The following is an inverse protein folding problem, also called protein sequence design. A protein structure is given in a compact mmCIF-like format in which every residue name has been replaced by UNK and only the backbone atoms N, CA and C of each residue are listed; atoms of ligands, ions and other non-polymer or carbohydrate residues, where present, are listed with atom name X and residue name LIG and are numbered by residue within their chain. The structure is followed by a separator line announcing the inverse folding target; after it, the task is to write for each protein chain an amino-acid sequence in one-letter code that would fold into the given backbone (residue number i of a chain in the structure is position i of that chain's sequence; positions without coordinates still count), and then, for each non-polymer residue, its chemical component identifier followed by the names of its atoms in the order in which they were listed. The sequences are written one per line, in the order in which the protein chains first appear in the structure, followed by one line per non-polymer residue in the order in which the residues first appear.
data_IF_988202534418
#
_entry.id   IF_988202534418
#
_cell.length_a   1.000
_cell.length_b   1.000
_cell.length_c   1.000
_cell.angle_alpha   90.00
_cell.angle_beta   90.00
_cell.angle_gamma   90.00
#
_symmetry.space_group_name_H-M   'P 1'
#
loop_
_entity.id
_entity.type
_entity.pdbx_description
1 polymer ?
#
# COMPACT_ATOMS: atom_id res chain seq x y z
N UNK A 1 -8.91 -4.36 20.89
CA UNK A 1 -8.53 -2.87 20.54
C UNK A 1 -9.71 -1.93 20.48
N UNK A 2 -9.64 -0.68 21.42
CA UNK A 2 -10.96 0.12 21.52
C UNK A 2 -11.10 0.55 19.93
N UNK A 3 -12.39 0.76 19.65
CA UNK A 3 -12.75 1.47 18.25
C UNK A 3 -13.67 2.87 18.68
N UNK A 4 -13.54 3.54 17.59
CA UNK A 4 -13.93 5.14 17.56
C UNK A 4 -14.58 5.14 16.40
N UNK A 5 -16.26 5.54 16.68
CA UNK A 5 -17.01 6.42 15.17
C UNK A 5 -16.08 7.52 15.06
N UNK A 6 -15.76 7.62 13.60
CA UNK A 6 -15.59 8.96 12.84
C UNK A 6 -16.83 9.13 12.02
N UNK A 7 -17.46 10.72 11.95
CA UNK A 7 -18.07 10.95 10.64
C UNK A 7 -17.49 11.95 10.20
N UNK A 8 -16.76 11.86 8.87
CA UNK A 8 -16.49 12.39 7.76
C UNK A 8 -17.86 13.39 6.64
N UNK A 9 -18.03 14.00 5.90
CA UNK A 9 -18.64 14.63 5.18
C UNK A 9 -17.73 14.75 3.77
N UNK A 10 -18.14 13.55 2.35
CA UNK A 10 -16.96 13.06 1.49
C UNK A 10 -18.11 13.43 0.26
N UNK A 11 -17.91 14.15 -0.90
CA UNK A 11 -18.33 14.03 -2.27
C UNK A 11 -19.05 13.03 -2.62
N UNK A 12 -20.25 12.93 -2.89
CA UNK A 12 -21.27 12.42 -3.24
C UNK A 12 -20.71 11.23 -4.36
N UNK A 13 -20.11 11.41 -5.59
CA UNK A 13 -19.27 10.85 -6.32
C UNK A 13 -18.31 10.23 -6.10
N UNK A 14 -17.65 10.85 -4.73
CA UNK A 14 -16.90 9.59 -4.14
C UNK A 14 -17.43 8.35 -3.45
N UNK A 15 -18.36 9.02 -2.10
CA UNK A 15 -19.25 8.06 -1.75
C UNK A 15 -19.64 6.78 -2.88
N UNK A 16 -20.01 7.27 -3.98
CA UNK A 16 -20.86 6.25 -5.15
C UNK A 16 -19.95 4.96 -5.53
N UNK A 17 -18.42 5.94 -5.73
CA UNK A 17 -16.99 5.11 -6.38
C UNK A 17 -16.56 4.13 -5.56
N UNK A 18 -16.31 4.28 -4.19
CA UNK A 18 -15.92 3.56 -3.11
C UNK A 18 -17.23 2.61 -2.92
N UNK A 19 -18.34 2.77 -2.27
CA UNK A 19 -19.64 1.84 -2.71
C UNK A 19 -19.63 0.62 -3.49
N UNK A 20 -19.17 1.45 -4.97
CA UNK A 20 -19.13 -0.11 -6.14
C UNK A 20 -17.58 -0.65 -5.82
N UNK A 21 -16.70 0.08 -5.39
CA UNK A 21 -15.52 -0.87 -5.36
C UNK A 21 -15.78 -1.57 -3.99
N UNK A 22 -16.48 -1.42 -2.93
CA UNK A 22 -16.32 -2.32 -2.03
C UNK A 22 -17.56 -3.40 -2.53
N UNK A 23 -18.13 -3.27 -3.01
CA UNK A 23 -19.21 -4.09 -3.26
C UNK A 23 -18.01 -5.15 -4.48
N UNK A 24 -17.35 -4.67 -5.04
CA UNK A 24 -16.33 -5.76 -6.05
C UNK A 24 -15.58 -6.64 -5.13
N UNK A 25 -15.72 -5.86 -4.17
CA UNK A 25 -14.43 -6.50 -3.22
C UNK A 25 -14.96 -7.55 -1.95
N UNK A 26 -16.26 -7.37 -2.21
CA UNK A 26 -17.10 -7.84 -1.33
C UNK A 26 -16.87 -7.26 0.20
N UNK A 27 -16.45 -6.16 0.83
CA UNK A 27 -16.02 -5.96 1.44
C UNK A 27 -16.90 -4.78 2.19
N UNK A 28 -17.27 -4.08 3.93
CA UNK A 28 -18.25 -3.11 3.59
C UNK A 28 -17.37 -1.92 3.65
N UNK A 29 -18.05 -0.73 3.30
CA UNK A 29 -17.50 1.08 2.67
C UNK A 29 -16.57 1.11 3.80
N UNK A 30 -16.89 0.77 4.90
CA UNK A 30 -15.87 1.36 5.98
C UNK A 30 -14.62 0.74 6.49
N UNK A 31 -14.55 -0.44 6.18
CA UNK A 31 -13.56 -1.53 5.72
C UNK A 31 -12.59 -0.93 4.98
N UNK A 32 -13.20 -0.68 3.66
CA UNK A 32 -12.01 0.08 2.33
C UNK A 32 -11.46 1.52 2.92
N UNK A 33 -12.44 2.09 3.15
CA UNK A 33 -11.82 3.75 4.35
C UNK A 33 -10.80 3.57 5.19
N UNK A 34 -11.41 2.83 5.70
CA UNK A 34 -10.52 2.75 6.79
C UNK A 34 -8.97 2.12 6.07
N UNK A 35 -8.88 1.11 5.30
CA UNK A 35 -7.80 0.22 5.22
C UNK A 35 -6.80 1.89 3.99
N UNK A 36 -7.94 2.46 3.15
CA UNK A 36 -6.87 3.82 2.26
C UNK A 36 -6.68 4.92 3.32
N UNK A 37 -7.17 4.89 4.79
CA UNK A 37 -6.33 5.87 5.62
C UNK A 37 -5.18 5.06 6.12
N UNK A 38 -5.30 4.06 6.60
CA UNK A 38 -4.18 3.64 6.90
C UNK A 38 -3.07 3.39 6.05
N UNK A 39 -3.29 2.77 4.94
CA UNK A 39 -2.33 3.05 3.48
C UNK A 39 -1.73 4.53 3.54
N UNK A 40 -2.80 5.54 3.69
CA UNK A 40 -1.95 6.75 3.22
C UNK A 40 -1.31 7.32 4.43
N UNK A 41 -1.29 6.97 6.04
CA UNK A 41 -0.76 7.29 6.88
C UNK A 41 0.54 5.83 6.36
N UNK A 42 1.05 4.81 6.16
CA UNK A 42 1.98 4.36 6.00
C UNK A 42 2.94 4.87 4.94
N UNK A 43 2.62 5.32 3.83
CA UNK A 43 2.77 6.08 2.94
C UNK A 43 3.58 7.15 3.62
N UNK A 44 2.96 8.39 4.05
CA UNK A 44 3.53 9.55 5.29
C UNK A 44 4.96 9.14 5.38
N UNK A 45 4.60 8.08 6.51
CA UNK A 45 5.88 7.64 7.40
C UNK A 45 7.30 7.56 6.25
N UNK A 46 6.91 6.12 5.23
CA UNK A 46 7.54 6.35 4.62
C UNK A 46 8.54 6.95 3.75
N UNK A 47 7.70 7.97 3.21
CA UNK A 47 7.88 8.95 2.53
C UNK A 47 9.10 9.76 3.46
N UNK A 48 8.71 10.24 4.75
CA UNK A 48 9.58 10.61 5.66
C UNK A 48 10.71 10.08 5.79
N UNK A 49 10.69 8.24 5.80
CA UNK A 49 12.19 8.08 6.60
C UNK A 49 12.87 7.58 5.57
N UNK A 50 12.34 7.77 4.22
CA UNK A 50 13.19 7.55 2.67
C UNK A 50 14.14 9.74 2.83
N UNK A 51 12.91 10.50 2.92
CA UNK A 51 13.85 11.79 3.05
C UNK A 51 14.77 11.95 4.32
N UNK A 52 14.75 11.27 5.18
CA UNK A 52 15.46 11.34 6.57
C UNK A 52 16.53 11.06 6.01
N UNK A 53 16.83 9.15 5.75
CA UNK A 53 17.53 8.49 5.09
C UNK A 53 18.81 9.36 3.44
N UNK A 54 17.73 9.72 2.97
CA UNK A 54 18.60 10.79 1.85
C UNK A 54 19.38 11.99 2.20
N UNK A 55 18.52 12.30 3.02
CA UNK A 55 19.33 13.90 3.85
C UNK A 55 21.32 13.36 4.36
N UNK A 56 21.24 11.87 4.83
CA UNK A 56 22.31 11.84 5.38
C UNK A 56 23.38 10.64 4.40
N UNK A 57 22.34 10.05 3.37
CA UNK A 57 23.39 9.60 2.39
C UNK A 57 23.26 9.19 1.19
N UNK A 58 22.58 10.53 0.70
CA UNK A 58 22.27 11.58 -0.75
C UNK A 58 21.04 10.88 -1.29
N UNK A 59 20.40 11.34 -2.99
CA UNK A 59 19.40 10.45 -3.14
C UNK A 59 19.95 9.38 -4.10
N UNK A 60 18.62 8.39 -4.13
CA UNK A 60 19.22 7.35 -4.82
C UNK A 60 18.80 7.90 -6.22
N UNK A 61 20.20 6.86 -6.72
CA UNK A 61 19.96 7.14 -8.29
C UNK A 61 19.22 6.25 -9.44
N UNK A 62 18.82 6.71 -11.03
CA UNK A 62 18.46 6.26 -11.46
C UNK A 62 18.55 4.25 -11.28
N UNK A 63 20.04 4.22 -11.42
CA UNK A 63 20.46 3.14 -11.56
C UNK A 63 20.25 2.07 -10.53
N UNK A 64 20.36 2.95 -9.32
CA UNK A 64 20.40 2.45 -7.66
C UNK A 64 19.04 1.78 -7.89
N UNK A 65 17.66 2.44 -7.89
CA UNK A 65 16.16 2.02 -8.03
C UNK A 65 16.06 0.78 -8.92
N UNK A 66 16.96 1.16 -10.19
CA UNK A 66 16.68 0.06 -11.25
C UNK A 66 17.11 -1.45 -10.88
N UNK A 67 18.24 -1.26 -10.26
CA UNK A 67 19.21 -2.45 -9.78
C UNK A 67 18.02 -3.09 -8.95
N UNK A 68 17.58 -2.18 -7.67
CA UNK A 68 16.64 -2.47 -6.58
C UNK A 68 15.31 -3.07 -6.92
N UNK A 69 14.87 -2.59 -7.94
CA UNK A 69 13.71 -3.38 -8.76
C UNK A 69 13.51 -4.80 -8.91
N UNK A 70 14.63 -5.10 -10.24
CA UNK A 70 14.92 -6.15 -10.83
C UNK A 70 15.34 -7.19 -9.15
N UNK A 71 16.03 -6.90 -8.45
CA UNK A 71 16.22 -7.57 -7.69
C UNK A 71 14.98 -8.11 -6.55
N UNK A 72 14.41 -7.23 -6.82
CA UNK A 72 12.47 -7.36 -5.73
C UNK A 72 11.48 -8.29 -6.75
N UNK A 73 11.77 -7.97 -8.04
CA UNK A 73 11.20 -8.85 -9.15
C UNK A 73 11.62 -10.28 -9.56
N UNK A 74 13.19 -10.39 -8.83
CA UNK A 74 13.18 -11.62 -8.72
C UNK A 74 13.22 -12.70 -7.61
N UNK A 75 12.95 -12.00 -6.75
CA UNK A 75 12.85 -12.48 -5.13
C UNK A 75 11.07 -12.77 -5.24
N UNK A 76 10.26 -12.22 -6.08
CA UNK A 76 8.80 -12.21 -5.93
C UNK A 76 8.61 -13.63 -6.74
N UNK A 77 9.55 -13.70 -7.69
CA UNK A 77 9.42 -14.69 -8.77
C UNK A 77 9.89 -16.16 -7.76
N UNK A 78 10.57 -15.91 -7.45
CA UNK A 78 11.17 -17.07 -6.13
C UNK A 78 9.98 -17.44 -5.53
N UNK A 79 9.61 -16.52 -4.87
CA UNK A 79 8.74 -16.43 -4.03
C UNK A 79 7.20 -17.80 -4.62
N UNK A 80 6.98 -17.35 -5.41
CA UNK A 80 5.52 -17.46 -6.31
C UNK A 80 5.90 -19.26 -6.88
N UNK A 81 7.25 -19.45 -6.94
CA UNK A 81 7.77 -20.70 -7.44
C UNK A 81 8.12 -21.62 -6.32
N UNK A 82 8.30 -21.30 -4.84
CA UNK A 82 8.02 -21.53 -4.02
C UNK A 82 6.67 -22.20 -3.55
N UNK A 83 6.03 -21.42 -3.77
CA UNK A 83 4.65 -21.84 -3.27
C UNK A 83 4.26 -22.61 -4.38
N UNK A 84 4.31 -22.71 -5.52
CA UNK A 84 3.37 -23.68 -6.36
C UNK A 84 4.47 -25.31 -6.00
N UNK A 85 5.72 -25.23 -5.44
CA UNK A 85 6.24 -26.19 -5.12
C UNK A 85 6.19 -27.50 -3.72
N UNK A 86 4.55 -26.39 -2.35
CA UNK A 86 5.15 -26.56 -1.51
C UNK A 86 3.22 -27.21 -1.86
N UNK A 87 2.45 -27.39 -2.90
CA UNK A 87 1.06 -27.61 -3.06
C UNK A 87 1.10 -28.49 -4.08
N UNK A 88 2.28 -29.37 -4.23
CA UNK A 88 2.53 -30.62 -5.32
C UNK A 88 2.60 -31.40 -4.36
#
# INVERSE_FOLDING_TARGET
MAVKKVTVTLPEELVAALGEAAREDGVPLSRLVAHAAESELRRRVGRRLVADWQAENGTFTVEEIAAARAEMAAADVQALSGLGQAAA
#
